data_IF_851081352279
#
_entry.id   IF_851081352279
#
_cell.length_a   1.000
_cell.length_b   1.000
_cell.length_c   1.000
_cell.angle_alpha   90.00
_cell.angle_beta   90.00
_cell.angle_gamma   90.00
#
_symmetry.space_group_name_H-M   'P 1'
#
loop_
_entity.id
_entity.type
_entity.pdbx_description
1 polymer ?
#
# COMPACT_ATOMS: atom_id res chain seq x y z
N UNK A 1 8.44 13.49 -10.94
CA UNK A 1 7.34 12.50 -11.37
C UNK A 1 7.07 12.20 -12.80
N UNK A 2 6.47 13.19 -13.60
CA UNK A 2 5.26 13.41 -14.89
C UNK A 2 6.56 13.42 -16.07
N UNK A 3 7.34 14.44 -15.99
CA UNK A 3 8.36 14.97 -16.55
C UNK A 3 10.23 13.77 -16.88
N UNK A 4 10.04 12.79 -15.64
CA UNK A 4 10.93 11.64 -15.44
C UNK A 4 10.56 11.03 -16.34
N UNK A 5 8.94 10.33 -16.52
CA UNK A 5 8.77 9.55 -17.17
C UNK A 5 8.44 9.87 -18.39
N UNK A 6 9.16 10.56 -19.22
CA UNK A 6 8.95 11.24 -20.72
C UNK A 6 7.78 11.65 -21.30
N UNK A 7 7.26 12.40 -19.66
CA UNK A 7 5.48 12.83 -20.04
C UNK A 7 3.74 12.27 -20.49
N UNK A 8 4.54 10.75 -20.21
CA UNK A 8 3.76 9.74 -20.10
C UNK A 8 2.88 9.16 -19.09
N UNK A 9 1.88 9.80 -18.65
CA UNK A 9 0.55 8.86 -17.73
C UNK A 9 0.30 7.48 -18.01
N UNK A 10 1.02 6.73 -18.67
CA UNK A 10 0.75 5.20 -18.82
C UNK A 10 1.93 4.56 -18.27
N UNK A 11 2.96 5.16 -18.84
CA UNK A 11 4.16 4.46 -18.23
C UNK A 11 4.23 4.52 -16.78
N UNK A 12 3.55 5.41 -16.11
CA UNK A 12 3.46 6.00 -14.08
C UNK A 12 2.42 4.89 -13.36
N UNK A 13 1.36 5.12 -14.31
CA UNK A 13 -0.14 3.94 -14.26
C UNK A 13 0.88 2.86 -13.89
N UNK A 14 1.27 1.85 -15.06
CA UNK A 14 2.04 0.87 -15.14
C UNK A 14 3.00 0.46 -13.90
N UNK A 15 3.99 1.45 -13.36
CA UNK A 15 4.93 2.02 -12.55
C UNK A 15 4.08 1.09 -10.91
N UNK A 16 3.17 2.27 -10.39
CA UNK A 16 2.28 2.13 -9.39
C UNK A 16 1.77 0.91 -9.34
N UNK A 17 0.71 -0.18 -10.44
CA UNK A 17 -0.13 -1.28 -10.56
C UNK A 17 1.38 -2.07 -10.50
N UNK A 18 2.72 -2.26 -10.78
CA UNK A 18 3.87 -3.24 -10.64
C UNK A 18 4.10 -3.25 -9.09
N UNK A 19 4.28 -1.86 -8.36
CA UNK A 19 4.77 -1.27 -7.06
C UNK A 19 3.53 -2.26 -5.89
N UNK A 20 2.19 -1.81 -6.63
CA UNK A 20 0.63 -2.31 -5.62
C UNK A 20 1.20 -4.00 -5.69
N UNK A 21 1.30 -4.75 -6.30
CA UNK A 21 1.75 -6.13 -6.80
C UNK A 21 2.70 -6.53 -5.79
N UNK A 22 4.02 -5.57 -5.81
CA UNK A 22 5.24 -5.76 -4.68
C UNK A 22 4.52 -5.39 -2.90
N UNK A 23 3.64 -4.84 -3.44
CA UNK A 23 3.34 -4.26 -1.60
C UNK A 23 2.59 -5.48 -1.02
N UNK A 24 1.52 -6.12 -1.71
CA UNK A 24 0.58 -6.84 -1.33
C UNK A 24 0.95 -8.22 -1.08
N UNK A 25 2.67 -8.83 -1.46
CA UNK A 25 3.63 -9.43 -1.28
C UNK A 25 4.36 -9.20 -0.57
N UNK A 26 4.78 -7.78 -0.16
CA UNK A 26 5.69 -7.68 1.57
C UNK A 26 4.61 -7.44 2.82
N UNK A 27 3.44 -7.16 2.40
CA UNK A 27 2.04 -7.28 3.69
C UNK A 27 1.45 -8.45 3.85
N UNK A 28 1.99 -9.23 3.18
CA UNK A 28 1.16 -10.63 3.71
C UNK A 28 1.66 -11.16 5.02
N UNK A 29 3.08 -11.10 5.39
CA UNK A 29 3.06 -11.49 7.03
C UNK A 29 2.59 -11.20 7.99
N UNK A 30 1.75 -9.48 7.60
CA UNK A 30 1.25 -8.56 8.66
C UNK A 30 -0.44 -8.98 8.38
N UNK A 31 -0.59 -9.78 7.29
CA UNK A 31 -2.61 -9.68 7.52
C UNK A 31 -2.93 -8.72 6.80
N UNK A 32 -2.24 -7.85 5.90
CA UNK A 32 -2.66 -6.61 5.53
C UNK A 32 -2.80 -6.76 3.58
N UNK A 33 -4.17 -6.28 3.41
CA UNK A 33 -3.98 -6.22 1.46
C UNK A 33 -4.40 -4.94 1.15
N UNK A 34 -3.45 -3.99 0.55
CA UNK A 34 -3.58 -2.72 -0.01
C UNK A 34 -4.09 -3.47 -1.59
N UNK A 35 -5.28 -2.48 -1.39
CA UNK A 35 -6.15 -2.21 -2.76
C UNK A 35 -6.11 -0.77 -3.52
N UNK A 36 -5.39 -0.36 -4.72
CA UNK A 36 -5.34 1.02 -5.29
C UNK A 36 -6.49 1.26 -5.70
N UNK A 37 -7.56 2.10 -5.01
CA UNK A 37 -8.75 2.54 -5.32
C UNK A 37 -8.46 4.15 -6.16
N UNK A 38 -7.81 4.77 -5.66
CA UNK A 38 -7.28 5.98 -6.62
C UNK A 38 -5.51 6.17 -7.18
N UNK A 39 -5.64 6.96 -8.17
CA UNK A 39 -3.79 7.57 -8.86
C UNK A 39 -4.14 8.65 -9.82
N UNK A 40 -3.84 9.87 -8.78
CA UNK A 40 -3.61 11.16 -8.94
C UNK A 40 -2.20 11.84 -9.72
N UNK A 41 -2.10 11.67 -11.18
CA UNK A 41 -0.99 12.35 -11.92
C UNK A 41 -1.05 13.83 -11.67
N UNK A 42 -0.02 14.96 -11.13
CA UNK A 42 -0.23 16.11 -10.78
C UNK A 42 0.60 16.51 -12.54
N UNK A 43 0.01 16.38 -13.87
CA UNK A 43 0.61 16.43 -15.22
C UNK A 43 1.03 17.89 -15.45
N UNK A 44 0.17 18.81 -14.94
CA UNK A 44 0.05 20.10 -15.70
C UNK A 44 0.71 21.11 -14.37
N UNK A 45 0.74 20.85 -13.30
CA UNK A 45 1.44 21.41 -12.23
C UNK A 45 0.71 20.96 -11.07
N UNK A 46 1.99 20.71 -9.68
CA UNK A 46 1.82 20.62 -8.46
C UNK A 46 0.71 20.82 -7.55
N UNK A 47 -0.22 20.04 -7.05
CA UNK A 47 -0.94 20.74 -6.25
C UNK A 47 -1.32 21.43 -4.67
N UNK A 48 0.59 20.81 -4.28
CA UNK A 48 0.88 21.50 -3.25
C UNK A 48 2.45 21.96 -3.33
N UNK A 49 3.07 22.93 -3.00
CA UNK A 49 4.56 23.21 -3.45
C UNK A 49 5.07 22.37 -2.54
N UNK A 50 6.13 21.57 -3.03
CA UNK A 50 7.11 20.53 -2.71
C UNK A 50 8.48 21.43 -2.33
N UNK A 51 8.31 21.55 -1.04
CA UNK A 51 9.78 22.61 -0.29
C UNK A 51 11.23 21.23 -0.35
N UNK A 52 11.70 22.11 -0.17
CA UNK A 52 13.31 20.97 0.17
C UNK A 52 12.82 19.86 1.44
N UNK A 53 12.32 20.60 2.70
CA UNK A 53 12.49 20.07 3.93
C UNK A 53 11.11 19.13 3.55
N UNK A 54 11.43 18.08 3.71
CA UNK A 54 10.04 16.99 3.36
C UNK A 54 9.30 17.26 4.54
N UNK A 55 9.42 17.51 5.56
CA UNK A 55 8.44 17.32 6.63
C UNK A 55 7.07 18.58 6.16
N UNK A 56 7.49 19.62 5.67
CA UNK A 56 6.69 21.08 5.44
C UNK A 56 5.92 19.97 4.03
N UNK A 57 6.60 19.36 3.05
CA UNK A 57 5.84 18.78 1.75
C UNK A 57 5.27 17.83 2.63
N UNK A 58 5.45 16.97 3.59
CA UNK A 58 4.50 16.09 4.27
C UNK A 58 3.10 16.48 4.78
N UNK A 59 3.14 17.70 5.61
CA UNK A 59 2.12 18.70 6.30
C UNK A 59 1.43 19.03 5.35
N UNK A 60 2.04 19.60 4.30
CA UNK A 60 1.15 20.44 2.40
C UNK A 60 0.49 18.97 2.41
N UNK A 61 0.65 18.20 2.17
CA UNK A 61 0.46 17.03 1.30
C UNK A 61 -1.06 16.22 2.50
N UNK A 62 -0.79 16.58 3.87
CA UNK A 62 -1.86 15.93 4.66
C UNK A 62 -2.89 17.04 4.67
N UNK A 63 -3.02 18.18 4.59
CA UNK A 63 -3.92 19.00 5.00
C UNK A 63 -4.44 18.88 3.60
N UNK A 64 -4.25 18.80 2.48
CA UNK A 64 -4.56 18.67 0.79
C UNK A 64 -5.26 17.14 1.05
N UNK A 65 -4.71 16.13 1.62
CA UNK A 65 -5.67 15.43 1.74
C UNK A 65 -7.03 15.17 2.49
N UNK A 66 -6.83 15.80 3.58
CA UNK A 66 -8.19 16.39 4.49
C UNK A 66 -9.18 16.66 3.53
N UNK A 67 -8.48 18.11 3.23
CA UNK A 67 -9.43 19.39 2.40
C UNK A 67 -9.94 18.93 1.09
N UNK A 68 -9.26 18.08 0.63
CA UNK A 68 -9.47 17.77 -0.83
C UNK A 68 -9.79 16.75 -1.40
N UNK A 69 -8.60 15.79 -1.16
CA UNK A 69 -8.45 14.01 -1.62
C UNK A 69 -9.42 13.61 -0.95
N UNK A 70 -9.73 13.58 0.40
CA UNK A 70 -11.05 12.73 1.14
C UNK A 70 -12.42 13.46 0.47
N UNK A 71 -12.58 14.30 0.50
CA UNK A 71 -13.96 14.63 0.18
C UNK A 71 -14.63 14.47 -1.19
N UNK A 72 -13.64 14.38 -1.72
CA UNK A 72 -13.48 13.28 -3.19
C UNK A 72 -13.89 12.15 -3.41
N UNK A 73 -12.83 11.52 -3.02
CA UNK A 73 -12.98 10.00 -2.92
C UNK A 73 -12.63 9.42 -1.10
N UNK A 74 -12.63 8.72 -0.67
CA UNK A 74 -12.55 8.33 0.59
C UNK A 74 -12.03 7.30 0.16
N UNK A 75 -10.60 7.43 1.03
CA UNK A 75 -9.65 6.77 1.03
C UNK A 75 -8.95 6.18 2.31
N UNK A 76 -8.20 5.08 3.01
CA UNK A 76 -7.51 4.72 4.23
C UNK A 76 -6.13 5.79 4.34
N UNK A 77 -5.69 5.22 3.49
CA UNK A 77 -4.07 6.14 3.53
C UNK A 77 -3.56 6.87 1.88
N UNK A 78 -3.36 7.81 2.11
CA UNK A 78 -2.37 8.38 0.63
C UNK A 78 -0.60 8.46 0.96
N UNK A 79 -0.25 7.87 -0.13
CA UNK A 79 1.05 8.52 -0.47
C UNK A 79 1.56 9.35 -1.79
N UNK A 80 2.51 10.11 -1.72
CA UNK A 80 2.87 11.14 -2.71
C UNK A 80 3.88 10.47 -3.20
N UNK A 81 4.30 10.17 -4.24
CA UNK A 81 5.64 9.92 -4.88
C UNK A 81 6.31 11.73 -5.41
N UNK A 82 7.65 11.84 -5.12
CA UNK A 82 7.96 12.76 -6.21
C UNK A 82 9.40 12.48 -6.84
N UNK A 83 9.80 13.42 -7.81
CA UNK A 83 11.00 13.02 -8.51
C UNK A 83 11.79 14.24 -7.68
N UNK A 84 11.54 15.15 -6.89
CA UNK A 84 12.36 16.21 -6.38
C UNK A 84 13.00 15.48 -4.93
N UNK A 85 14.37 16.19 -5.17
CA UNK A 85 15.39 15.47 -4.09
C UNK A 85 15.18 16.91 -2.95
N UNK A 86 14.79 15.89 -1.95
CA UNK A 86 14.71 16.85 -0.27
C UNK A 86 16.05 17.19 0.09
N UNK A 87 15.90 17.96 1.23
CA UNK A 87 17.38 18.42 2.23
C UNK A 87 17.77 17.07 2.65
N UNK A 88 18.95 16.83 2.98
CA UNK A 88 19.28 15.39 3.79
C UNK A 88 19.98 14.05 3.29
N UNK A 89 19.76 13.20 3.56
CA UNK A 89 19.70 11.83 3.27
C UNK A 89 18.40 11.03 3.45
N UNK A 90 17.47 11.54 3.88
CA UNK A 90 16.19 11.17 4.36
C UNK A 90 14.87 11.26 2.87
N UNK A 91 14.94 9.86 2.24
CA UNK A 91 14.21 9.51 1.15
C UNK A 91 12.77 9.43 1.17
N UNK A 92 12.23 8.92 2.17
CA UNK A 92 10.91 8.98 2.90
C UNK A 92 10.47 9.73 4.17
N UNK A 93 9.21 10.16 4.27
CA UNK A 93 8.71 10.40 5.61
C UNK A 93 6.89 9.89 5.69
N UNK A 94 6.92 9.86 6.48
CA UNK A 94 5.33 9.09 6.92
C UNK A 94 5.31 9.30 8.44
N UNK A 95 4.36 9.65 9.22
CA UNK A 95 3.53 9.55 10.50
C UNK A 95 3.65 8.00 11.01
N UNK A 96 3.97 7.93 12.49
CA UNK A 96 3.85 6.83 12.82
C UNK A 96 2.36 6.37 13.77
N UNK A 97 1.74 5.32 13.64
CA UNK A 97 0.59 5.23 14.25
C UNK A 97 -0.82 6.08 13.64
N UNK A 98 -0.47 6.44 12.37
CA UNK A 98 -1.66 7.60 12.17
C UNK A 98 -2.17 6.94 10.93
N UNK A 99 -2.58 5.45 10.42
CA UNK A 99 -4.00 5.43 9.64
C UNK A 99 -4.89 5.52 10.01
N UNK A 100 -5.95 5.72 9.06
CA UNK A 100 -7.06 6.21 9.45
C UNK A 100 -7.26 7.65 9.48
N UNK A 101 -6.05 8.34 10.10
CA UNK A 101 -6.15 10.36 10.71
C UNK A 101 -6.43 10.78 9.47
N UNK A 102 -7.33 11.51 8.81
CA UNK A 102 -7.76 12.73 7.65
C UNK A 102 -6.43 13.14 7.44
N UNK A 103 -5.99 14.16 8.16
CA UNK A 103 -4.57 14.49 7.83
C UNK A 103 -3.74 13.43 7.63
N UNK A 104 -2.68 12.61 8.93
CA UNK A 104 -2.10 12.46 9.33
C UNK A 104 -2.05 10.97 8.45
N UNK A 105 -2.61 10.11 7.91
CA UNK A 105 -2.74 9.01 6.52
C UNK A 105 -2.20 9.38 5.58
N UNK A 106 -0.69 9.88 5.75
CA UNK A 106 -0.21 10.01 5.05
C UNK A 106 1.80 9.78 4.70
N UNK A 107 1.91 9.85 3.42
CA UNK A 107 3.46 9.70 3.43
C UNK A 107 3.84 10.29 1.96
N UNK A 108 5.17 11.01 2.29
CA UNK A 108 5.90 11.26 1.08
C UNK A 108 7.44 10.85 1.08
N UNK A 109 7.36 10.56 -0.72
CA UNK A 109 8.67 9.63 -0.91
C UNK A 109 8.87 10.10 -1.94
N UNK A 110 10.99 10.32 -1.63
CA UNK A 110 11.95 10.50 -3.04
C UNK A 110 11.56 9.44 -4.10
N UNK A 111 11.64 9.68 -4.80
CA UNK A 111 12.00 8.61 -6.15
C UNK A 111 13.23 8.78 -6.74
N UNK A 112 14.28 8.33 -6.03
CA UNK A 112 15.81 8.21 -6.30
C UNK A 112 16.48 6.79 -7.42
N UNK A 113 15.38 6.16 -7.26
CA UNK A 113 15.77 4.81 -8.06
C UNK A 113 14.35 4.89 -8.92
N UNK A 114 14.84 3.77 -10.64
CA UNK A 114 13.75 3.63 -11.48
C UNK A 114 13.30 2.51 -11.19
N UNK A 115 14.03 1.91 -10.33
CA UNK A 115 13.82 0.10 -10.05
C UNK A 115 11.78 0.12 -9.36
N UNK A 116 11.40 -0.70 -9.65
CA UNK A 116 9.90 -0.54 -9.29
C UNK A 116 10.19 -1.30 -8.08
N UNK A 117 10.80 -2.60 -7.68
CA UNK A 117 10.71 -2.72 -6.07
C UNK A 117 11.47 -2.21 -5.56
N UNK A 118 12.41 -0.95 -5.62
CA UNK A 118 12.93 0.12 -4.80
C UNK A 118 12.07 0.93 -4.66
N UNK A 119 11.32 1.56 -4.91
CA UNK A 119 9.74 2.29 -4.95
C UNK A 119 8.82 1.21 -3.97
N UNK A 120 8.81 -0.04 -4.23
CA UNK A 120 7.53 -1.00 -3.04
C UNK A 120 8.53 -0.75 -2.09
N UNK A 121 9.54 -0.78 -1.56
CA UNK A 121 10.48 -1.05 -0.41
C UNK A 121 10.35 0.02 0.25
N UNK A 122 10.41 1.42 -0.16
CA UNK A 122 10.45 2.68 0.36
C UNK A 122 8.96 2.93 0.75
N UNK A 123 7.66 2.98 -0.42
CA UNK A 123 6.64 2.34 -0.17
C UNK A 123 5.88 1.78 1.18
N UNK A 124 6.66 0.27 1.24
CA UNK A 124 6.20 -0.39 2.43
C UNK A 124 6.79 0.42 3.58
N UNK A 125 7.56 0.76 3.59
CA UNK A 125 8.45 1.82 4.67
C UNK A 125 7.83 2.91 5.13
N UNK A 126 7.17 3.15 4.53
CA UNK A 126 6.43 4.65 5.14
C UNK A 126 5.33 4.08 5.50
N UNK A 127 4.46 2.93 4.87
CA UNK A 127 3.00 2.66 5.06
C UNK A 127 3.38 1.85 6.08
N UNK A 128 4.53 1.47 6.75
CA UNK A 128 4.79 0.28 7.72
C UNK A 128 4.55 1.56 9.14
N UNK A 129 5.44 3.05 9.02
CA UNK A 129 5.01 4.01 10.19
C UNK A 129 3.45 4.54 10.34
N UNK A 130 3.01 4.79 8.83
CA UNK A 130 1.41 4.83 9.42
C UNK A 130 0.58 3.51 10.27
N UNK A 131 1.43 2.46 9.89
CA UNK A 131 0.77 1.18 10.76
C UNK A 131 1.50 1.18 11.99
N UNK A 132 1.73 2.04 12.16
CA UNK A 132 2.60 1.70 14.13
C UNK A 132 3.72 1.03 13.88
N UNK A 133 4.60 1.24 12.75
CA UNK A 133 5.97 0.11 13.36
C UNK A 133 6.96 1.34 13.26
N UNK A 134 7.75 1.08 14.26
CA UNK A 134 8.96 1.65 14.75
C UNK A 134 10.57 1.06 13.84
N UNK A 135 11.14 2.00 13.29
CA UNK A 135 12.61 1.29 12.70
C UNK A 135 13.12 0.39 13.34
N UNK A 136 14.09 -0.59 12.99
CA UNK A 136 14.58 -1.91 13.37
C UNK A 136 15.28 -1.31 14.08
N UNK A 137 16.03 -2.19 15.40
CA UNK A 137 16.99 -2.33 16.08
C UNK A 137 17.74 -3.39 16.03
N UNK A 138 18.92 -3.41 17.25
CA UNK A 138 20.42 -4.21 16.41
C UNK A 138 19.62 -5.88 16.76
N UNK A 139 18.29 -5.69 17.79
CA UNK A 139 17.79 -7.17 17.51
C UNK A 139 16.78 -7.26 16.77
N UNK A 140 16.37 -6.68 15.82
CA UNK A 140 15.78 -6.83 14.96
C UNK A 140 16.12 -7.72 13.68
N UNK A 141 15.46 -8.92 13.15
CA UNK A 141 16.57 -9.54 12.09
C UNK A 141 15.48 -10.19 10.64
N UNK A 142 16.02 -10.04 9.71
CA UNK A 142 15.43 -10.70 8.52
C UNK A 142 16.37 -11.31 8.00
N UNK A 143 15.81 -12.61 7.14
CA UNK A 143 16.37 -13.54 6.89
C UNK A 143 17.11 -13.25 5.62
N UNK A 144 16.98 -12.34 4.26
CA UNK A 144 18.25 -12.32 3.34
C UNK A 144 18.97 -10.83 3.16
N UNK A 145 18.81 -9.81 5.05
CA UNK A 145 19.64 -8.97 5.16
C UNK A 145 18.46 -8.05 5.82
N UNK A 146 19.22 -6.14 5.75
CA UNK A 146 18.57 -5.53 6.12
C UNK A 146 16.74 -5.63 5.72
N UNK A 147 15.92 -5.33 6.42
CA UNK A 147 14.26 -5.48 6.41
C UNK A 147 13.82 -4.19 5.63
N UNK A 148 12.74 -4.24 5.76
CA UNK A 148 12.16 -2.98 5.52
C UNK A 148 11.90 -2.14 6.13
N UNK A 149 11.77 -1.85 7.46
CA UNK A 149 12.35 -0.45 8.53
C UNK A 149 13.14 -0.83 8.98
N UNK A 150 13.96 -0.92 8.25
CA UNK A 150 15.54 -0.66 8.51
C UNK A 150 15.75 1.01 8.40
N UNK A 151 16.46 1.75 9.26
CA UNK A 151 16.27 3.29 9.56
C UNK A 151 17.96 3.93 7.91
N UNK A 152 18.55 2.54 7.45
CA UNK A 152 18.87 3.51 6.71
C UNK A 152 19.02 2.85 5.01
N UNK A 153 18.62 4.08 4.38
CA UNK A 153 18.45 3.57 3.08
C UNK A 153 19.28 2.64 2.06
N UNK A 154 18.70 1.82 1.25
CA UNK A 154 18.83 0.56 0.73
C UNK A 154 19.10 0.88 -0.68
N UNK A 155 20.31 0.74 -1.25
CA UNK A 155 20.12 0.84 -2.72
C UNK A 155 19.73 -0.26 -3.69
N UNK A 156 19.51 -1.71 -2.71
CA UNK A 156 18.80 -3.16 -3.31
C UNK A 156 17.39 -3.18 -2.35
N UNK A 157 16.56 -3.89 -3.39
CA UNK A 157 14.93 -3.85 -2.90
C UNK A 157 14.75 -4.65 -1.44
N UNK A 158 14.37 -3.48 -0.69
CA UNK A 158 13.72 -4.81 1.22
C UNK A 158 12.30 -5.45 0.90
N UNK A 159 12.00 -6.60 0.88
CA UNK A 159 11.42 -7.02 0.85
C UNK A 159 10.40 -8.29 2.08
N UNK A 160 11.05 -7.59 3.21
CA UNK A 160 10.91 -8.25 4.61
C UNK A 160 11.01 -7.43 5.53
N UNK A 161 9.41 -8.14 6.62
CA UNK A 161 9.33 -6.73 7.83
C UNK A 161 9.67 -8.09 8.69
N UNK A 162 11.05 -7.41 9.93
CA UNK A 162 11.40 -8.13 10.78
C UNK A 162 9.93 -8.80 11.81
N UNK A 163 10.78 -9.42 12.20
CA UNK A 163 9.72 -10.27 13.66
C UNK A 163 9.40 -8.83 15.04
N UNK A 164 10.25 -8.34 14.90
CA UNK A 164 10.03 -6.49 15.63
C UNK A 164 8.59 -6.18 14.80
N UNK A 165 8.71 -5.59 13.78
CA UNK A 165 8.21 -4.95 12.75
C UNK A 165 6.52 -5.71 12.83
N UNK A 166 6.35 -6.90 13.30
CA UNK A 166 5.05 -8.16 12.89
C UNK A 166 4.49 -7.39 14.74
N UNK A 167 5.49 -7.78 15.35
CA UNK A 167 4.96 -7.36 17.01
C UNK A 167 4.33 -5.87 17.06
N UNK A 168 5.20 -4.92 16.63
CA UNK A 168 4.74 -3.87 16.72
C UNK A 168 3.53 -3.23 16.43
N UNK A 169 3.32 -4.12 14.95
CA UNK A 169 2.12 -3.71 14.15
C UNK A 169 0.71 -4.38 14.63
N UNK A 170 1.01 -5.79 15.27
CA UNK A 170 0.17 -6.27 16.27
C UNK A 170 -0.15 -5.32 17.55
N UNK A 171 0.77 -4.80 18.21
CA UNK A 171 0.28 -3.96 19.22
C UNK A 171 -0.64 -2.23 18.87
N UNK A 172 -0.12 -1.94 17.87
CA UNK A 172 -0.79 -1.08 17.30
C UNK A 172 -1.89 -1.48 16.99
N UNK A 173 -2.67 -2.06 16.22
CA UNK A 173 -3.88 -2.61 15.97
C UNK A 173 -5.01 -2.92 17.20
N UNK A 174 -4.13 -3.77 17.91
CA UNK A 174 -4.94 -3.98 19.32
C UNK A 174 -5.23 -2.58 20.34
N UNK A 175 -4.53 -1.75 20.17
CA UNK A 175 -4.31 -0.20 21.03
C UNK A 175 -5.13 0.71 20.10
N UNK A 176 -4.48 0.94 18.85
CA UNK A 176 -5.71 1.80 18.46
C UNK A 176 -6.65 0.89 17.65
N UNK A 177 -6.92 0.07 17.01
CA UNK A 177 -8.00 -0.39 16.30
C UNK A 177 -8.62 0.48 15.42
N UNK A 178 -8.14 0.86 14.24
CA UNK A 178 -8.37 1.53 13.10
C UNK A 178 -9.65 1.12 12.51
N UNK A 179 -10.38 2.37 12.48
CA UNK A 179 -11.70 1.48 12.29
C UNK A 179 -11.57 0.78 10.58
N UNK A 180 -11.25 2.09 9.98
CA UNK A 180 -11.37 2.19 8.00
C UNK A 180 -10.66 1.44 7.67
N UNK A 181 -9.80 0.32 7.92
CA UNK A 181 -9.51 -0.83 7.64
C UNK A 181 -10.29 -2.36 7.88
N UNK A 182 -11.47 -2.13 8.45
CA UNK A 182 -11.73 -3.44 8.24
C UNK A 182 -13.09 -3.52 7.28
N UNK A 183 -13.24 -2.82 6.19
CA UNK A 183 -14.62 -3.09 5.11
C UNK A 183 -13.40 -3.35 4.03
N UNK A 184 -13.78 -4.05 3.16
CA UNK A 184 -13.69 -4.28 1.99
C UNK A 184 -14.02 -3.21 0.95
N UNK A 185 -12.54 -2.74 -0.20
CA UNK A 185 -13.13 -1.87 -1.15
C UNK A 185 -14.15 -2.48 -1.94
N UNK A 186 -15.23 -1.77 -2.88
CA UNK A 186 -16.31 -2.57 -3.86
C UNK A 186 -15.27 -2.90 -5.02
N UNK A 187 -15.26 -3.68 -5.56
CA UNK A 187 -14.44 -4.09 -6.92
C UNK A 187 -14.41 -3.15 -8.17
N UNK A 188 -15.41 -2.52 -8.07
CA UNK A 188 -15.10 -1.12 -9.34
C UNK A 188 -14.37 -0.07 -8.38
N UNK A 189 -14.47 -0.21 -7.24
CA UNK A 189 -13.54 1.07 -6.62
C UNK A 189 -11.88 0.90 -6.91
N UNK A 190 -12.09 -0.75 -7.11
CA UNK A 190 -10.62 -1.12 -7.35
C UNK A 190 -9.23 -0.32 -9.31
N UNK A 191 -8.70 -0.01 -9.13
CA UNK A 191 -8.16 0.67 -10.16
C UNK A 191 -6.94 -0.27 -11.34
N UNK A 192 -6.22 -0.90 -10.25
CA UNK A 192 -5.43 -1.81 -10.90
C UNK A 192 -5.93 -2.96 -11.70
N UNK A 193 -5.16 -3.35 -12.69
CA UNK A 193 -6.10 -4.48 -13.44
C UNK A 193 -6.05 -5.41 -12.57
N UNK A 194 -6.80 -6.28 -12.79
CA UNK A 194 -7.70 -7.73 -12.43
C UNK A 194 -6.22 -8.63 -12.48
N UNK A 195 -6.32 -9.11 -11.11
CA UNK A 195 -5.33 -10.26 -10.67
C UNK A 195 -5.21 -11.68 -9.67
N UNK A 196 -6.27 -12.59 -10.61
CA UNK A 196 -6.90 -13.98 -9.90
C UNK A 196 -5.76 -14.59 -8.82
N UNK A 197 -5.67 -14.78 -8.05
CA UNK A 197 -4.98 -15.18 -6.74
C UNK A 197 -3.70 -14.14 -5.69
N UNK A 198 -5.38 -12.68 -5.79
CA UNK A 198 -4.50 -11.85 -5.34
C UNK A 198 -4.84 -11.57 -3.56
N UNK A 199 -6.04 -12.31 -3.23
CA UNK A 199 -7.20 -12.03 -2.28
C UNK A 199 -7.78 -10.88 -2.10
N UNK A 200 -8.37 -10.22 -3.19
CA UNK A 200 -9.32 -9.31 -3.82
C UNK A 200 -10.00 -9.83 -4.90
N UNK A 201 -11.09 -9.74 -4.55
CA UNK A 201 -12.15 -9.96 -5.52
C UNK A 201 -12.29 -8.40 -6.37
N UNK A 202 -11.97 -8.41 -7.69
CA UNK A 202 -11.68 -7.48 -8.63
C UNK A 202 -12.78 -7.49 -9.81
N UNK A 203 -12.87 -6.97 -10.63
CA UNK A 203 -13.88 -6.71 -12.03
C UNK A 203 -13.81 -7.98 -12.55
N UNK A 204 -15.04 -8.86 -13.06
CA UNK A 204 -14.82 -9.57 -13.48
C UNK A 204 -14.26 -10.86 -12.92
N UNK A 205 -14.21 -10.91 -11.72
CA UNK A 205 -13.89 -12.12 -10.78
C UNK A 205 -15.41 -12.39 -10.02
N UNK A 206 -15.35 -13.28 -9.96
CA UNK A 206 -16.87 -13.74 -8.82
C UNK A 206 -16.38 -13.87 -7.01
N UNK A 207 -15.14 -14.78 -6.79
CA UNK A 207 -14.02 -14.88 -5.67
C UNK A 207 -13.05 -14.94 -6.12
N UNK A 208 -11.91 -14.90 -4.59
CA UNK A 208 -10.13 -14.47 -4.84
C UNK A 208 -10.44 -15.38 -3.16
N UNK A 209 -9.77 -16.49 -3.43
CA UNK A 209 -8.99 -17.28 -2.37
C UNK A 209 -7.73 -17.57 -2.22
N UNK A 210 -6.92 -16.42 -2.98
CA UNK A 210 -5.48 -16.77 -3.50
C UNK A 210 -5.11 -17.79 -4.41
N UNK A 211 -3.90 -18.34 -4.23
CA UNK A 211 -3.21 -19.60 -5.08
C UNK A 211 -3.89 -20.66 -5.49
N UNK A 212 -3.95 -21.70 -6.14
CA UNK A 212 -4.10 -22.91 -6.35
C UNK A 212 -3.63 -23.74 -5.09
N UNK A 213 -2.55 -23.58 -4.39
CA UNK A 213 -2.08 -24.18 -3.51
C UNK A 213 -2.15 -23.11 -2.08
N UNK A 214 -2.60 -21.99 -1.68
CA UNK A 214 -3.14 -21.55 -0.78
C UNK A 214 -4.24 -21.52 -0.12
N UNK A 215 -5.29 -21.67 -1.46
CA UNK A 215 -6.62 -21.55 -1.60
C UNK A 215 -7.72 -22.61 -0.35
N UNK A 216 -8.39 -22.02 0.84
CA UNK A 216 -8.65 -22.97 1.53
C UNK A 216 -10.41 -23.24 1.67
N UNK A 217 -11.16 -22.15 0.32
CA UNK A 217 -12.44 -22.37 -0.20
C UNK A 217 -13.30 -23.68 -1.00
N UNK A 218 -13.92 -24.47 -0.21
CA UNK A 218 -14.33 -24.81 -1.32
C UNK A 218 -15.63 -24.47 -2.41
N UNK A 219 -15.76 -22.76 -1.76
CA UNK A 219 -16.79 -21.96 -3.09
C UNK A 219 -16.78 -21.65 -4.11
N UNK A 220 -14.55 -21.68 -4.06
CA UNK A 220 -14.03 -20.79 -4.89
C UNK A 220 -13.11 -21.79 -6.22
N UNK A 221 -13.34 -21.59 -7.14
CA UNK A 221 -11.96 -21.98 -7.88
C UNK A 221 -10.65 -21.07 -7.97
N UNK A 222 -9.75 -21.24 -7.45
CA UNK A 222 -8.51 -20.45 -6.81
C UNK A 222 -7.60 -20.14 -8.65
N UNK A 223 -8.28 -21.36 -9.54
CA UNK A 223 -7.31 -21.23 -11.31
C UNK A 223 -8.06 -19.76 -11.70
N UNK A 224 -9.31 -20.00 -11.90
CA UNK A 224 -10.18 -18.61 -12.63
C UNK A 224 -10.95 -17.70 -12.08
N UNK A 225 -10.99 -17.73 -10.55
CA UNK A 225 -11.42 -16.98 -9.97
C UNK A 225 -12.85 -16.59 -9.98
N UNK A 226 -13.66 -17.89 -10.08
CA UNK A 226 -14.86 -18.25 -10.21
C UNK A 226 -15.17 -19.09 -9.45
N UNK A 227 -17.06 -18.71 -8.98
CA UNK A 227 -17.69 -19.79 -7.83
C UNK A 227 -17.56 -21.42 -8.58
N UNK A 228 -17.86 -22.36 -7.77
CA UNK A 228 -17.93 -23.61 -8.32
C UNK A 228 -19.09 -23.75 -8.58
N UNK A 229 -19.67 -25.09 -9.02
CA UNK A 229 -20.86 -25.01 -9.72
C UNK A 229 -21.63 -25.53 -8.52
N UNK A 230 -23.08 -24.63 -8.47
CA UNK A 230 -23.75 -24.38 -7.48
C UNK A 230 -23.07 -23.24 -6.33
N UNK A 231 -22.22 -22.94 -6.08
CA UNK A 231 -22.32 -21.93 -5.00
C UNK A 231 -22.74 -20.72 -5.51
N UNK A 232 -23.14 -19.97 -4.86
CA UNK A 232 -23.92 -18.22 -4.96
C UNK A 232 -22.74 -17.33 -4.25
N UNK A 233 -22.23 -17.95 -3.24
CA UNK A 233 -20.99 -17.00 -2.53
C UNK A 233 -19.54 -17.67 -2.54
N UNK A 234 -19.01 -16.57 -2.14
CA UNK A 234 -17.59 -17.29 -1.42
C UNK A 234 -17.14 -16.66 0.19
N UNK A 235 -17.50 -15.50 -0.19
CA UNK A 235 -17.14 -15.10 1.48
C UNK A 235 -18.25 -13.94 1.52
N UNK A 236 -18.29 -13.38 2.82
CA UNK A 236 -19.27 -12.11 2.92
C UNK A 236 -19.91 -12.88 4.55
N UNK A 237 -20.42 -11.72 5.27
CA UNK A 237 -21.15 -11.76 6.28
C UNK A 237 -22.67 -12.66 6.33
N UNK A 238 -23.35 -12.31 5.21
CA UNK A 238 -24.27 -12.98 5.00
C UNK A 238 -23.99 -14.34 3.66
N UNK A 239 -23.05 -15.02 3.70
CA UNK A 239 -22.46 -15.96 2.96
C UNK A 239 -22.12 -17.25 3.69
N UNK A 240 -22.95 -18.35 3.77
CA UNK A 240 -23.03 -19.60 4.70
C UNK A 240 -22.92 -20.81 3.38
N UNK A 241 -21.88 -21.89 3.67
CA UNK A 241 -21.87 -22.93 2.87
C UNK A 241 -21.94 -23.08 1.57
N UNK A 242 -21.70 -22.08 1.08
CA UNK A 242 -21.13 -21.40 -0.47
C UNK A 242 -22.89 -21.04 -0.94
N UNK A 243 -23.86 -20.29 0.14
CA UNK A 243 -25.11 -19.87 -0.35
C UNK A 243 -25.34 -18.57 0.55
#
# INVERSE_FOLDING_TARGET
MYRNYNSTKHAIKRKVYEIVNHLNMMYRPLNFLIALIGLEIWSNRDKINIEPEMAVTLKSFGKRRETVLLPRKRNDNAQLLTGIEFSGTTVGLGYVGTLCSPEESVAVIEVYSRRTSIMASEMAHELGHNLGISHDNASCNCNAGPCIMSAIISFEPLSEFSSCSIQEHQRYLLRDRPQCILNKPLSTDIVTPPVCGNYLVEVGEECDCGSPEDCQSACCNATTCKLQHEAQCDSGECCEQCK
#
